data_IF_833016525798
#
_entry.id   IF_833016525798
#
_cell.length_a   1.000
_cell.length_b   1.000
_cell.length_c   1.000
_cell.angle_alpha   90.00
_cell.angle_beta   90.00
_cell.angle_gamma   90.00
#
_symmetry.space_group_name_H-M   'P 1'
#
loop_
_entity.id
_entity.type
_entity.pdbx_description
1 polymer ?
#
# COMPACT_ATOMS: atom_id res chain seq x y z
N UNK A 1 -47.38 -8.40 -46.41
CA UNK A 1 -45.97 -8.36 -45.37
C UNK A 1 -45.36 -9.26 -45.60
N UNK A 2 -44.19 -8.20 -45.78
CA UNK A 2 -42.57 -8.86 -45.64
C UNK A 2 -42.23 -8.98 -44.41
N UNK A 3 -41.29 -9.71 -44.22
CA UNK A 3 -40.27 -10.58 -43.73
C UNK A 3 -39.05 -9.49 -42.86
N UNK A 4 -39.69 -9.35 -41.33
CA UNK A 4 -38.18 -8.52 -40.63
C UNK A 4 -37.50 -9.56 -39.57
N UNK A 5 -36.73 -10.56 -40.41
CA UNK A 5 -36.22 -11.56 -39.02
C UNK A 5 -34.84 -11.41 -39.43
N UNK A 6 -34.13 -11.11 -40.50
CA UNK A 6 -32.68 -11.12 -41.00
C UNK A 6 -31.70 -10.01 -40.62
N UNK A 7 -32.21 -9.68 -39.85
CA UNK A 7 -30.99 -8.17 -39.28
C UNK A 7 -30.59 -8.39 -37.95
N UNK A 8 -31.38 -9.40 -36.95
CA UNK A 8 -31.13 -9.51 -35.64
C UNK A 8 -29.89 -10.08 -35.36
N UNK A 9 -29.96 -11.76 -36.35
CA UNK A 9 -28.51 -12.49 -36.43
C UNK A 9 -27.32 -11.78 -36.04
N UNK A 10 -27.10 -11.02 -37.17
CA UNK A 10 -25.89 -10.29 -37.62
C UNK A 10 -25.52 -9.39 -36.61
N UNK A 11 -26.24 -8.59 -35.62
CA UNK A 11 -25.73 -7.58 -34.96
C UNK A 11 -25.45 -8.46 -33.50
N UNK A 12 -26.33 -9.65 -33.49
CA UNK A 12 -25.59 -10.65 -32.14
C UNK A 12 -24.28 -11.27 -32.63
N UNK A 13 -24.11 -11.31 -33.87
CA UNK A 13 -22.65 -12.47 -34.15
C UNK A 13 -21.27 -10.98 -33.80
N UNK A 14 -22.00 -9.82 -34.22
CA UNK A 14 -20.92 -9.02 -34.13
C UNK A 14 -20.46 -8.57 -32.53
N UNK A 15 -21.19 -8.20 -31.69
CA UNK A 15 -21.17 -8.31 -29.82
C UNK A 15 -21.00 -9.62 -29.50
N UNK A 16 -21.22 -10.81 -29.82
CA UNK A 16 -20.23 -11.72 -29.47
C UNK A 16 -18.84 -12.19 -30.14
N UNK A 17 -18.97 -11.84 -31.68
CA UNK A 17 -17.50 -11.08 -32.39
C UNK A 17 -16.70 -9.92 -30.98
N UNK A 18 -17.33 -8.84 -30.69
CA UNK A 18 -16.27 -8.02 -29.99
C UNK A 18 -15.98 -8.82 -28.63
N UNK A 19 -17.19 -9.58 -27.77
CA UNK A 19 -17.03 -9.79 -26.93
C UNK A 19 -16.16 -10.80 -26.69
N UNK A 20 -15.68 -11.58 -27.43
CA UNK A 20 -14.51 -12.82 -27.87
C UNK A 20 -13.03 -11.69 -27.74
N UNK A 21 -13.34 -10.67 -28.54
CA UNK A 21 -11.95 -10.07 -28.57
C UNK A 21 -11.64 -9.24 -26.93
N UNK A 22 -12.81 -8.61 -26.14
CA UNK A 22 -12.51 -8.15 -25.41
C UNK A 22 -11.87 -8.92 -24.26
N UNK A 23 -12.07 -10.32 -24.33
CA UNK A 23 -11.52 -10.80 -23.49
C UNK A 23 -9.91 -11.38 -23.11
N UNK A 24 -9.65 -11.23 -24.43
CA UNK A 24 -7.73 -10.99 -24.16
C UNK A 24 -7.58 -9.30 -23.75
N UNK A 25 -8.28 -8.40 -24.03
CA UNK A 25 -7.71 -6.92 -23.32
C UNK A 25 -7.45 -6.67 -22.10
N UNK A 26 -8.07 -7.84 -20.99
CA UNK A 26 -7.08 -7.94 -19.81
C UNK A 26 -6.12 -7.89 -19.76
N UNK A 27 -4.65 -6.88 -19.96
CA UNK A 27 -3.77 -6.42 -19.17
C UNK A 27 -3.67 -6.44 -17.29
N UNK A 28 -3.78 -8.04 -17.08
CA UNK A 28 -3.57 -8.46 -16.03
C UNK A 28 -2.48 -8.05 -15.98
N UNK A 29 -1.64 -6.94 -14.48
CA UNK A 29 -0.29 -6.81 -14.29
C UNK A 29 0.51 -8.43 -14.02
N UNK A 30 1.74 -8.63 -14.95
CA UNK A 30 1.81 -9.67 -15.71
C UNK A 30 1.89 -11.11 -14.79
N UNK A 31 0.97 -11.87 -14.67
CA UNK A 31 1.01 -12.89 -13.75
C UNK A 31 2.07 -13.73 -14.42
N UNK A 32 3.31 -13.70 -13.92
CA UNK A 32 4.52 -14.56 -13.60
C UNK A 32 3.81 -16.05 -13.20
N UNK A 33 3.22 -16.70 -13.84
CA UNK A 33 3.47 -17.90 -13.05
C UNK A 33 4.64 -18.90 -14.22
N UNK A 34 5.43 -18.34 -14.59
CA UNK A 34 6.93 -18.93 -15.59
C UNK A 34 7.93 -19.35 -13.81
N UNK A 35 7.54 -21.00 -14.03
CA UNK A 35 8.64 -21.23 -13.25
C UNK A 35 10.16 -21.33 -13.99
N UNK A 36 11.00 -19.92 -13.57
CA UNK A 36 12.22 -19.31 -13.99
C UNK A 36 13.01 -19.82 -12.96
N UNK A 37 14.35 -20.35 -13.78
CA UNK A 37 15.21 -20.89 -13.18
C UNK A 37 15.70 -20.05 -12.20
N UNK A 38 15.91 -20.78 -10.95
CA UNK A 38 16.65 -20.21 -9.80
C UNK A 38 17.41 -18.65 -10.37
N UNK A 39 17.06 -17.50 -10.80
CA UNK A 39 17.73 -16.48 -11.29
C UNK A 39 18.32 -15.60 -9.64
N UNK A 40 19.46 -15.65 -8.79
CA UNK A 40 20.09 -15.07 -8.11
C UNK A 40 19.92 -13.70 -8.57
N UNK A 41 19.22 -13.19 -8.06
CA UNK A 41 18.95 -11.77 -7.92
C UNK A 41 19.71 -11.17 -6.82
N UNK A 42 20.87 -10.86 -7.30
CA UNK A 42 22.14 -9.53 -6.69
C UNK A 42 21.57 -8.39 -6.42
N UNK A 43 20.84 -7.66 -5.65
CA UNK A 43 21.02 -6.76 -5.46
C UNK A 43 22.04 -5.79 -5.31
N UNK A 44 22.12 -5.07 -7.06
CA UNK A 44 23.28 -4.23 -6.86
C UNK A 44 22.42 -2.80 -6.72
N UNK A 45 22.56 -2.27 -5.29
CA UNK A 45 22.05 -1.12 -5.07
C UNK A 45 23.23 -0.40 -5.29
N UNK A 46 23.04 -0.15 -6.26
CA UNK A 46 23.95 1.67 -6.84
C UNK A 46 23.26 2.50 -6.06
N UNK A 47 24.38 2.81 -4.86
CA UNK A 47 24.14 4.04 -3.44
C UNK A 47 24.41 5.09 -4.25
N UNK A 48 23.44 5.55 -5.34
CA UNK A 48 23.59 7.02 -6.01
C UNK A 48 22.77 7.14 -6.30
N UNK A 49 21.34 8.08 -5.22
CA UNK A 49 20.37 8.82 -5.58
C UNK A 49 20.09 10.18 -4.78
N UNK A 50 20.65 10.89 -5.72
CA UNK A 50 20.12 12.25 -5.20
C UNK A 50 19.16 12.68 -5.74
N UNK A 51 18.07 12.37 -4.29
CA UNK A 51 16.59 11.99 -4.39
C UNK A 51 15.89 13.32 -4.86
N UNK A 52 15.53 14.07 -6.32
CA UNK A 52 14.47 14.34 -6.23
C UNK A 52 13.68 14.41 -6.38
N UNK A 53 12.91 13.81 -5.36
CA UNK A 53 11.68 14.21 -4.30
C UNK A 53 10.26 14.76 -5.23
N UNK A 54 10.86 15.30 -5.99
CA UNK A 54 10.23 15.69 -7.57
C UNK A 54 9.56 15.01 -8.29
N UNK A 55 9.07 14.02 -8.13
CA UNK A 55 8.23 13.02 -8.93
C UNK A 55 6.82 13.38 -9.10
N UNK A 56 7.03 14.35 -10.29
CA UNK A 56 5.47 14.80 -10.60
C UNK A 56 4.74 13.27 -10.83
N UNK A 57 3.29 13.18 -9.99
CA UNK A 57 2.37 12.54 -9.89
C UNK A 57 2.31 11.43 -11.20
N UNK A 58 2.58 10.21 -11.22
CA UNK A 58 2.23 9.36 -12.49
C UNK A 58 0.76 9.87 -12.96
N UNK A 59 0.65 10.11 -14.22
CA UNK A 59 -0.20 10.51 -15.01
C UNK A 59 -1.31 8.97 -15.21
N UNK A 60 -1.06 7.91 -14.89
CA UNK A 60 -1.27 6.75 -14.81
C UNK A 60 -2.52 6.64 -13.17
N UNK A 61 -1.80 7.24 -12.11
CA UNK A 61 -2.14 7.11 -11.15
C UNK A 61 -3.20 7.93 -10.64
N UNK A 62 -3.08 9.28 -11.42
CA UNK A 62 -4.13 10.44 -11.12
C UNK A 62 -5.35 9.52 -12.50
N UNK A 63 -4.77 9.28 -13.43
CA UNK A 63 -6.04 8.65 -14.02
C UNK A 63 -6.78 7.51 -13.82
N UNK A 64 -6.07 6.52 -12.84
CA UNK A 64 -6.94 5.62 -12.29
C UNK A 64 -7.67 6.13 -10.82
N UNK A 65 -7.52 7.50 -10.52
CA UNK A 65 -7.97 7.47 -9.20
C UNK A 65 -9.28 8.59 -9.75
N UNK A 66 -9.00 8.92 -10.88
CA UNK A 66 -10.30 9.44 -11.53
C UNK A 66 -10.83 9.07 -12.25
N UNK A 67 -10.81 7.82 -12.44
CA UNK A 67 -11.71 6.71 -13.37
C UNK A 67 -12.63 6.13 -12.11
N UNK A 68 -11.93 5.97 -10.70
CA UNK A 68 -12.68 5.61 -9.77
C UNK A 68 -13.57 6.55 -9.33
N UNK A 69 -13.57 7.66 -9.13
CA UNK A 69 -14.14 8.77 -8.29
C UNK A 69 -15.17 8.80 -9.27
N UNK A 70 -15.38 9.24 -10.67
CA UNK A 70 -16.37 9.32 -11.79
C UNK A 70 -17.28 7.78 -11.45
N UNK A 71 -16.83 6.84 -11.73
CA UNK A 71 -17.36 5.86 -11.93
C UNK A 71 -17.51 5.33 -10.40
N UNK A 72 -17.44 5.60 -9.64
CA UNK A 72 -18.03 4.84 -8.36
C UNK A 72 -19.04 5.04 -7.71
N UNK A 73 -19.85 4.18 -7.44
CA UNK A 73 -21.36 4.28 -6.92
C UNK A 73 -21.49 3.94 -5.66
N UNK A 74 -21.67 4.72 -4.69
CA UNK A 74 -21.87 5.07 -3.33
C UNK A 74 -22.03 4.32 -2.17
N UNK A 75 -23.54 3.72 -3.19
CA UNK A 75 -24.44 3.62 -2.37
C UNK A 75 -24.43 1.96 -2.43
N UNK A 76 -23.87 1.27 -3.50
CA UNK A 76 -23.68 -0.47 -3.55
C UNK A 76 -21.84 -0.72 -2.98
N UNK A 77 -21.00 0.43 -3.77
CA UNK A 77 -19.79 -0.03 -3.21
C UNK A 77 -18.91 0.57 -2.16
N UNK A 78 -19.75 1.55 -1.32
CA UNK A 78 -19.06 2.12 -0.54
C UNK A 78 -18.58 3.22 -0.63
N UNK A 79 -17.34 3.70 0.17
CA UNK A 79 -16.76 5.01 0.00
C UNK A 79 -15.64 4.49 -0.96
N UNK A 80 -14.91 5.23 -1.81
CA UNK A 80 -14.20 5.07 -2.79
C UNK A 80 -12.65 5.37 -2.10
N UNK A 81 -12.30 4.04 -2.78
CA UNK A 81 -10.91 3.80 -2.04
C UNK A 81 -9.56 4.56 -2.93
N UNK A 82 -10.15 6.18 -3.32
CA UNK A 82 -9.38 7.01 -4.32
C UNK A 82 -8.02 7.40 -3.19
N UNK A 83 -8.35 7.84 -1.84
CA UNK A 83 -7.58 8.34 -1.15
C UNK A 83 -6.87 7.58 0.21
N UNK A 84 -5.98 7.52 0.86
CA UNK A 84 -5.49 6.29 2.30
C UNK A 84 -7.05 6.56 2.92
N UNK A 85 -7.36 7.94 3.33
CA UNK A 85 -8.04 7.92 4.93
C UNK A 85 -9.64 7.19 4.37
N UNK A 86 -10.08 7.08 2.80
CA UNK A 86 -11.40 6.76 2.02
C UNK A 86 -11.59 5.32 2.56
N UNK A 87 -9.91 4.92 1.93
CA UNK A 87 -9.79 3.30 1.82
C UNK A 87 -9.69 2.33 3.13
N UNK A 88 -9.33 3.28 4.02
CA UNK A 88 -9.29 3.08 5.53
C UNK A 88 -10.00 3.22 6.04
N UNK A 89 -11.12 4.07 6.01
CA UNK A 89 -12.78 3.90 6.66
C UNK A 89 -13.35 2.55 5.91
N UNK A 90 -13.30 2.47 4.28
CA UNK A 90 -13.92 0.88 4.03
C UNK A 90 -13.23 -0.09 4.52
N UNK A 91 -12.25 -0.39 5.04
CA UNK A 91 -11.24 -1.32 5.27
C UNK A 91 -12.03 -1.48 6.88
N UNK A 92 -12.02 -0.50 7.46
CA UNK A 92 -12.49 -0.35 9.32
C UNK A 92 -13.75 -1.20 9.47
N UNK A 93 -14.58 -0.59 8.39
CA UNK A 93 -15.80 -1.71 8.57
C UNK A 93 -15.45 -3.23 8.40
N UNK A 94 -14.94 -3.05 7.75
CA UNK A 94 -14.65 -5.23 6.99
C UNK A 94 -14.32 -5.41 8.58
N UNK A 95 -12.74 -5.11 9.05
CA UNK A 95 -12.01 -5.27 10.10
C UNK A 95 -12.72 -5.78 11.15
N UNK A 96 -13.77 -4.49 10.95
CA UNK A 96 -14.81 -4.22 12.66
C UNK A 96 -15.80 -5.50 12.79
N UNK A 97 -16.09 -6.15 11.31
CA UNK A 97 -17.07 -7.13 11.28
C UNK A 97 -16.77 -8.04 11.64
N UNK A 98 -14.83 -8.82 10.99
CA UNK A 98 -14.24 -9.81 11.11
C UNK A 98 -13.93 -10.19 12.61
N UNK A 99 -13.24 -9.16 13.37
CA UNK A 99 -13.12 -9.13 15.01
C UNK A 99 -14.53 -9.29 15.91
N UNK A 100 -15.41 -8.64 15.57
CA UNK A 100 -16.83 -9.06 16.00
C UNK A 100 -16.93 -10.54 15.96
N UNK A 101 -16.72 -11.45 14.74
CA UNK A 101 -16.64 -12.93 14.64
C UNK A 101 -15.85 -13.28 15.48
N UNK A 102 -15.05 -12.99 16.05
CA UNK A 102 -13.46 -13.28 16.84
C UNK A 102 -12.37 -13.07 15.81
N UNK A 103 -11.97 -13.27 14.54
CA UNK A 103 -11.09 -13.17 13.80
C UNK A 103 -10.14 -11.63 14.53
N UNK A 104 -8.79 -12.48 14.52
CA UNK A 104 -7.79 -11.69 15.02
C UNK A 104 -6.69 -11.83 14.26
N UNK A 105 -6.27 -12.05 12.76
CA UNK A 105 -5.43 -12.34 12.33
C UNK A 105 -6.25 -12.08 10.38
N UNK A 106 -5.82 -10.85 9.83
CA UNK A 106 -6.50 -10.18 9.04
C UNK A 106 -5.85 -9.64 8.08
N UNK A 107 -6.26 -10.03 6.72
CA UNK A 107 -5.55 -9.42 5.69
C UNK A 107 -6.51 -8.50 4.83
N UNK A 108 -5.53 -7.17 4.45
CA UNK A 108 -6.48 -6.49 3.56
C UNK A 108 -5.16 -6.37 1.88
N UNK A 109 -6.12 -6.40 1.00
CA UNK A 109 -4.71 -6.39 -0.20
C UNK A 109 -5.47 -5.38 -1.06
N UNK A 110 -5.31 -4.33 -1.57
CA UNK A 110 -5.70 -2.91 -2.34
C UNK A 110 -4.42 -2.99 -3.39
N UNK A 111 -4.36 -3.61 -4.30
CA UNK A 111 -4.30 -4.08 -5.67
C UNK A 111 -4.31 -2.26 -6.71
N UNK A 112 -4.34 -1.35 -5.83
CA UNK A 112 -3.95 0.00 -6.88
C UNK A 112 -2.48 0.65 -6.84
N UNK A 113 -2.49 0.58 -7.70
CA UNK A 113 -1.03 1.19 -7.88
C UNK A 113 -0.05 2.11 -7.13
N UNK A 114 -0.52 2.69 -6.01
CA UNK A 114 0.37 3.24 -5.30
C UNK A 114 0.44 2.51 -4.12
N UNK A 115 -0.45 1.24 -4.04
CA UNK A 115 -0.04 0.56 -2.76
C UNK A 115 0.31 -0.96 -2.82
N UNK A 116 0.46 -1.03 -4.19
CA UNK A 116 1.07 -2.84 -4.61
C UNK A 116 2.80 -2.57 -5.06
N UNK A 117 3.26 -3.08 -3.99
CA UNK A 117 4.99 -2.81 -3.93
C UNK A 117 5.03 -3.61 -5.40
N UNK A 118 4.33 -4.83 -6.35
CA UNK A 118 4.28 -5.06 -7.23
C UNK A 118 4.76 -4.67 -8.72
N UNK A 119 3.60 -3.39 -8.85
CA UNK A 119 4.02 -2.00 -9.96
C UNK A 119 4.73 -1.98 -10.03
N UNK A 120 6.16 -1.57 -9.10
CA UNK A 120 7.54 -1.31 -9.39
C UNK A 120 7.52 0.25 -8.26
N UNK A 121 9.10 0.54 -8.38
CA UNK A 121 9.34 1.58 -7.30
C UNK A 121 8.71 3.06 -7.73
N UNK A 122 8.59 2.84 -8.84
CA UNK A 122 7.40 4.45 -9.72
C UNK A 122 6.45 4.35 -9.39
N UNK A 123 5.38 3.37 -8.77
CA UNK A 123 4.28 3.05 -9.09
C UNK A 123 3.86 3.16 -7.32
N UNK A 124 4.52 2.38 -6.63
CA UNK A 124 4.24 2.00 -5.19
C UNK A 124 4.94 3.04 -4.09
N UNK A 125 3.91 4.12 -3.72
CA UNK A 125 3.77 5.07 -3.01
C UNK A 125 4.36 4.38 -1.64
N UNK A 126 4.83 4.40 -0.73
CA UNK A 126 5.74 4.20 0.52
C UNK A 126 4.72 5.32 1.56
N UNK A 127 4.65 6.40 1.10
CA UNK A 127 3.72 7.66 1.73
C UNK A 127 2.16 7.10 2.30
N UNK A 128 1.86 7.07 0.90
CA UNK A 128 0.54 6.33 0.68
C UNK A 128 0.05 5.08 1.73
N UNK A 129 0.88 4.06 1.61
CA UNK A 129 0.78 2.99 2.21
C UNK A 129 0.96 3.28 3.63
N UNK A 130 1.85 3.98 4.12
CA UNK A 130 1.59 4.34 5.46
C UNK A 130 0.80 5.49 6.10
N UNK A 131 0.61 6.60 5.15
CA UNK A 131 -0.99 6.78 5.83
C UNK A 131 -2.30 6.15 5.83
N UNK A 132 -2.67 5.16 4.47
CA UNK A 132 -3.83 4.22 4.94
C UNK A 132 -3.18 3.37 6.09
N UNK A 133 -2.08 3.02 6.27
CA UNK A 133 -2.37 2.55 7.64
C UNK A 133 -2.50 2.75 9.06
N UNK A 134 -2.03 4.46 8.95
CA UNK A 134 -2.11 5.39 10.04
C UNK A 134 -3.45 4.98 10.16
N UNK A 135 -4.59 5.94 9.44
CA UNK A 135 -5.65 6.34 9.33
C UNK A 135 -6.94 4.86 9.67
N UNK A 136 -5.83 3.74 9.20
CA UNK A 136 -6.82 2.50 9.54
C UNK A 136 -6.83 2.36 10.85
N UNK A 137 -5.65 2.56 11.80
CA UNK A 137 -5.40 2.96 13.04
C UNK A 137 -6.26 3.63 14.08
N UNK A 138 -6.01 5.23 13.17
CA UNK A 138 -7.15 5.91 13.96
C UNK A 138 -8.91 5.22 13.63
N UNK A 139 -9.18 4.60 12.64
CA UNK A 139 -10.53 4.05 12.77
C UNK A 139 -10.66 3.05 13.76
N UNK A 140 -9.89 2.47 13.88
CA UNK A 140 -10.24 0.84 14.75
C UNK A 140 -9.62 1.22 15.91
N UNK A 141 -9.27 2.67 16.57
CA UNK A 141 -9.04 3.52 17.67
C UNK A 141 -10.57 4.09 17.93
N UNK A 142 -11.00 4.89 17.12
CA UNK A 142 -12.45 5.28 17.49
C UNK A 142 -13.56 4.72 17.73
N UNK A 143 -13.54 3.49 16.56
CA UNK A 143 -14.22 2.61 17.26
C UNK A 143 -14.17 1.58 18.38
N UNK A 144 -13.08 1.64 19.28
CA UNK A 144 -12.63 1.15 20.43
C UNK A 144 -12.26 -0.36 19.97
N UNK A 145 -12.06 -1.09 18.96
CA UNK A 145 -11.55 -2.27 19.02
C UNK A 145 -10.27 -2.36 19.20
N UNK A 146 -8.99 -1.44 18.97
CA UNK A 146 -8.03 -1.08 19.47
C UNK A 146 -7.71 0.20 19.99
N UNK A 147 -6.57 -0.49 21.26
CA UNK A 147 -6.46 0.90 21.84
C UNK A 147 -5.21 1.65 21.08
N UNK A 148 -3.88 0.92 20.66
CA UNK A 148 -2.90 1.63 19.96
C UNK A 148 -2.35 0.56 19.03
N UNK A 149 -1.47 0.65 17.67
CA UNK A 149 -1.31 -0.03 16.94
C UNK A 149 0.13 0.19 16.72
N UNK A 150 1.27 -1.23 16.32
CA UNK A 150 2.27 -0.83 15.82
C UNK A 150 2.18 -0.97 14.42
N UNK A 151 2.42 0.26 13.64
CA UNK A 151 2.58 -0.22 12.07
C UNK A 151 4.09 -0.80 11.97
N UNK A 152 4.33 -1.30 11.44
CA UNK A 152 5.73 -2.73 10.79
C UNK A 152 5.57 -2.64 9.37
N UNK A 153 7.03 -1.54 9.11
CA UNK A 153 7.87 -1.50 7.56
C UNK A 153 8.99 -2.76 7.86
N UNK A 154 9.39 -2.92 6.77
CA UNK A 154 10.50 -4.24 6.90
C UNK A 154 11.61 -3.57 7.14
N UNK A 155 12.60 -2.67 7.04
CA UNK A 155 13.43 -2.31 7.37
C UNK A 155 13.74 -0.89 8.28
N UNK A 156 15.17 -0.37 8.44
CA UNK A 156 15.10 1.06 9.12
C UNK A 156 15.10 1.83 7.84
N UNK A 157 15.86 1.62 6.47
CA UNK A 157 15.55 2.76 5.71
C UNK A 157 14.57 3.16 5.08
N UNK A 158 13.54 2.20 4.87
CA UNK A 158 12.22 2.12 4.47
C UNK A 158 11.56 3.12 5.86
N UNK A 159 12.04 2.97 7.01
CA UNK A 159 10.99 3.84 8.38
C UNK A 159 11.59 4.77 8.70
N UNK A 160 12.82 5.28 7.92
CA UNK A 160 13.47 6.71 8.21
C UNK A 160 12.99 7.73 6.86
N UNK A 161 12.52 6.52 5.61
CA UNK A 161 11.94 7.36 4.37
C UNK A 161 10.52 7.51 4.63
N UNK A 162 10.11 7.08 5.26
CA UNK A 162 8.16 7.16 5.65
C UNK A 162 8.11 8.19 6.90
N UNK A 163 9.16 8.30 7.28
CA UNK A 163 9.50 9.58 8.62
C UNK A 163 10.01 10.91 8.07
N UNK A 164 10.49 10.89 6.77
CA UNK A 164 11.16 11.83 5.88
C UNK A 164 10.02 12.71 5.39
N UNK A 165 9.15 11.50 4.95
CA UNK A 165 7.96 12.14 4.01
C UNK A 165 6.60 12.68 4.81
N UNK A 166 6.51 11.73 6.02
CA UNK A 166 5.38 12.43 6.91
C UNK A 166 5.72 13.78 7.22
N UNK A 167 7.15 14.29 7.54
CA UNK A 167 7.65 15.25 8.04
C UNK A 167 7.81 16.54 7.24
N UNK A 168 7.86 16.72 5.49
CA UNK A 168 7.76 17.42 4.92
C UNK A 168 6.38 17.55 4.71
N UNK A 169 5.61 16.57 4.50
CA UNK A 169 4.23 17.05 4.12
C UNK A 169 3.22 17.84 5.43
N UNK A 170 3.58 17.79 6.66
CA UNK A 170 3.43 18.70 7.48
C UNK A 170 4.11 20.18 7.67
N UNK A 171 5.40 19.92 7.53
CA UNK A 171 5.82 21.51 7.12
C UNK A 171 5.29 22.42 5.97
N UNK A 172 5.04 21.97 4.85
CA UNK A 172 4.08 22.54 3.40
C UNK A 172 3.09 23.32 4.00
N UNK A 173 2.13 22.32 4.87
CA UNK A 173 0.86 23.35 4.87
C UNK A 173 1.13 24.47 6.37
N UNK A 174 2.16 25.03 6.83
CA UNK A 174 2.18 25.65 7.73
C UNK A 174 2.95 27.18 7.30
N UNK A 175 3.08 26.91 6.01
CA UNK A 175 3.76 28.31 5.20
C UNK A 175 2.56 29.71 5.17
N UNK A 176 1.71 29.48 5.28
CA UNK A 176 0.68 30.14 4.41
C UNK A 176 0.01 31.21 5.31
N UNK A 177 0.10 31.67 6.91
CA UNK A 177 -0.89 32.25 7.33
C UNK A 177 -0.11 33.16 8.86
N UNK A 178 1.27 33.47 8.58
CA UNK A 178 1.68 34.71 9.37
C UNK A 178 2.18 35.39 8.64
N UNK A 179 1.40 36.55 8.16
CA UNK A 179 1.69 38.11 8.35
C UNK A 179 3.33 38.46 8.90
N UNK A 180 3.91 39.19 7.87
CA UNK A 180 4.66 40.39 8.22
C UNK A 180 4.98 41.23 7.10
N UNK A 181 4.33 42.30 6.59
CA UNK A 181 4.38 43.31 6.77
C UNK A 181 5.81 43.82 6.68
N UNK A 182 6.52 43.94 5.53
CA UNK A 182 7.45 44.73 4.81
C UNK A 182 7.51 46.17 5.79
N UNK A 183 8.39 45.77 7.06
CA UNK A 183 9.37 47.22 7.42
C UNK A 183 10.63 47.24 7.17
N UNK A 184 11.26 48.65 6.60
CA UNK A 184 12.67 48.21 5.72
C UNK A 184 13.22 48.80 7.17
N UNK A 185 14.31 47.66 7.91
CA UNK A 185 14.98 48.56 8.37
C UNK A 185 15.97 47.61 8.49
N UNK A 186 17.83 48.50 6.87
CA UNK A 186 18.61 48.13 7.05
C UNK A 186 19.67 47.97 8.28
N UNK A 187 20.43 47.19 8.74
CA UNK A 187 21.55 47.85 9.19
C UNK A 187 22.00 46.08 9.65
N UNK A 188 23.65 46.08 9.39
CA UNK A 188 24.38 45.22 10.41
C UNK A 188 24.73 43.50 9.96
N UNK A 189 24.81 43.15 8.40
CA UNK A 189 24.88 41.50 8.11
C UNK A 189 26.35 41.17 8.19
N UNK A 190 27.71 42.38 8.66
CA UNK A 190 28.63 42.69 8.48
C UNK A 190 29.36 41.75 9.72
N UNK A 191 28.79 41.71 10.72
CA UNK A 191 28.99 40.63 12.15
C UNK A 191 29.27 39.32 12.28
N UNK A 192 28.34 38.62 11.48
CA UNK A 192 27.96 37.49 11.31
C UNK A 192 28.58 36.72 10.59
N UNK A 193 29.37 37.58 9.57
CA UNK A 193 29.87 36.72 8.62
C UNK A 193 31.48 36.78 8.74
N UNK A 194 32.09 37.68 9.93
CA UNK A 194 33.23 37.67 10.42
C UNK A 194 33.24 36.74 12.04
N UNK A 195 32.06 36.74 12.23
CA UNK A 195 32.05 35.55 13.56
C UNK A 195 32.52 34.11 12.87
N UNK A 196 31.55 33.79 11.78
CA UNK A 196 31.91 32.62 11.18
C UNK A 196 33.32 32.26 10.17
N UNK A 197 33.67 33.42 10.04
CA UNK A 197 35.12 33.06 9.87
C UNK A 197 36.52 33.44 10.97
N UNK A 198 35.79 33.55 11.93
CA UNK A 198 36.78 33.18 13.34
C UNK A 198 36.62 31.67 14.11
N UNK A 199 35.40 31.55 13.71
CA UNK A 199 35.20 29.85 14.06
C UNK A 199 35.81 28.96 13.10
N UNK A 200 35.94 29.67 12.27
CA UNK A 200 36.48 28.26 10.90
C UNK A 200 38.20 28.91 11.46
N UNK A 201 38.54 29.50 11.02
CA UNK A 201 40.05 29.70 11.68
C UNK A 201 40.52 29.01 12.84
N UNK A 202 39.76 29.28 14.31
CA UNK A 202 40.16 28.57 15.36
C UNK A 202 40.02 27.14 15.15
N UNK A 203 39.64 26.46 14.17
CA UNK A 203 39.17 24.76 14.01
C UNK A 203 40.46 24.70 13.28
N UNK A 204 41.06 25.55 12.56
CA UNK A 204 42.44 25.01 11.56
C UNK A 204 43.99 25.22 12.67
N UNK A 205 43.86 25.67 14.11
CA UNK A 205 45.05 26.17 14.56
C UNK A 205 45.07 25.20 15.62
N UNK A 206 44.34 24.13 16.03
CA UNK A 206 44.93 23.31 16.99
C UNK A 206 46.02 22.54 16.91
N UNK A 207 47.06 22.32 17.38
CA UNK A 207 48.35 21.56 17.35
C UNK A 207 47.76 20.36 17.76
N UNK A 208 48.15 19.19 16.65
CA UNK A 208 47.55 18.14 16.72
C UNK A 208 48.56 17.11 17.62
N UNK A 209 48.24 17.09 18.95
CA UNK A 209 49.34 16.81 20.44
C UNK A 209 48.40 15.04 20.38
N UNK A 210 49.78 14.55 19.43
CA UNK A 210 49.10 12.66 20.53
C UNK A 210 49.61 12.57 21.67
N UNK A 211 48.03 12.18 22.05
CA UNK A 211 47.78 11.66 23.38
C UNK A 211 46.82 10.98 22.39
N UNK A 212 46.63 9.70 22.48
CA UNK A 212 45.46 8.68 22.26
C UNK A 212 44.40 8.53 23.76
N UNK A 213 43.40 9.22 23.04
CA UNK A 213 42.31 8.64 23.95
C UNK A 213 41.52 7.01 23.36
N UNK A 214 41.71 5.76 24.20
CA UNK A 214 41.13 4.40 23.95
C UNK A 214 39.35 5.47 23.59
N UNK A 215 38.95 5.41 22.89
CA UNK A 215 37.47 5.50 22.63
C UNK A 215 36.86 3.72 22.77
N UNK A 216 37.16 3.52 23.86
CA UNK A 216 36.02 2.25 23.95
C UNK A 216 34.37 2.74 23.91
N UNK A 217 33.85 2.65 22.58
CA UNK A 217 32.89 3.19 22.10
C UNK A 217 31.58 2.18 23.03
N UNK A 218 31.25 2.72 23.87
CA UNK A 218 29.98 2.39 24.44
C UNK A 218 28.78 1.80 23.61
N UNK A 219 28.21 0.85 23.85
CA UNK A 219 27.45 0.78 22.65
C UNK A 219 26.10 1.29 22.22
N UNK A 220 26.03 2.34 21.30
CA UNK A 220 24.50 3.88 21.63
C UNK A 220 23.95 3.06 21.72
N UNK A 221 23.10 3.26 23.09
CA UNK A 221 21.59 2.78 22.82
C UNK A 221 20.64 3.38 21.78
N UNK A 222 19.83 2.07 21.70
CA UNK A 222 18.41 1.95 20.81
C UNK A 222 18.27 3.53 20.87
N UNK A 223 17.71 3.64 19.71
CA UNK A 223 17.32 5.24 19.56
C UNK A 223 15.83 5.33 20.44
N UNK A 224 15.77 5.52 21.79
CA UNK A 224 14.32 5.37 22.26
C UNK A 224 13.63 6.44 21.51
N UNK A 225 12.05 5.38 20.95
CA UNK A 225 11.02 6.46 19.97
C UNK A 225 10.34 7.26 20.79
N UNK A 226 10.43 8.64 20.86
CA UNK A 226 9.66 9.95 21.55
C UNK A 226 8.15 9.17 20.52
N UNK A 227 7.63 8.71 21.10
CA UNK A 227 5.93 8.41 21.03
C UNK A 227 5.22 9.46 21.86
N UNK A 228 4.75 10.21 20.38
CA UNK A 228 3.59 11.34 20.68
C UNK A 228 2.25 10.48 21.68
N UNK A 229 1.95 10.74 22.67
CA UNK A 229 0.83 9.84 23.43
C UNK A 229 -0.55 10.33 22.94
N UNK A 230 -0.77 11.09 22.06
CA UNK A 230 -1.83 10.92 21.21
C UNK A 230 -2.00 10.11 19.80
N UNK A 231 -1.06 10.03 19.70
CA UNK A 231 -0.53 9.23 18.07
C UNK A 231 -1.61 7.73 18.26
N UNK A 232 -2.55 7.36 17.31
CA UNK A 232 -3.09 5.49 17.23
C UNK A 232 -1.99 4.72 17.17
N UNK A 233 -0.96 5.14 16.76
CA UNK A 233 0.13 4.27 15.98
C UNK A 233 1.34 4.39 16.50
N UNK A 234 2.74 3.43 16.11
CA UNK A 234 3.45 3.74 16.47
C UNK A 234 3.87 3.10 14.98
N UNK A 235 5.55 3.90 14.07
CA UNK A 235 5.68 3.41 13.33
C UNK A 235 7.41 2.89 13.80
N UNK A 236 7.91 1.59 13.18
CA UNK A 236 9.01 0.73 13.63
C UNK A 236 9.19 -0.11 12.47
N UNK A 237 10.54 -0.47 12.46
CA UNK A 237 10.94 -1.60 11.48
C UNK A 237 11.09 -2.90 12.06
N UNK A 238 10.79 -3.85 11.27
CA UNK A 238 10.29 -5.45 11.53
C UNK A 238 11.81 -5.77 12.57
N UNK A 239 13.25 -5.46 11.49
CA UNK A 239 14.48 -6.25 11.98
C UNK A 239 15.20 -4.59 11.95
N UNK A 240 15.02 -3.88 12.57
CA UNK A 240 15.65 -2.76 12.60
C UNK A 240 17.12 -2.43 11.86
N UNK A 241 18.45 -2.37 11.96
CA UNK A 241 19.40 -1.56 11.59
C UNK A 241 19.96 -2.90 11.49
N UNK A 242 19.53 -4.40 11.66
CA UNK A 242 20.89 -5.45 11.26
C UNK A 242 20.98 -6.22 10.22
N UNK A 243 22.38 -6.39 10.24
CA UNK A 243 22.52 -7.21 8.46
C UNK A 243 21.94 -8.24 8.45
N UNK A 244 21.08 -8.49 7.66
CA UNK A 244 21.09 -10.10 7.51
C UNK A 244 21.39 -11.14 6.24
N UNK A 245 22.54 -11.54 6.71
CA UNK A 245 23.20 -12.55 5.22
C UNK A 245 22.27 -13.41 4.83
N UNK A 246 22.08 -13.79 3.37
CA UNK A 246 21.58 -15.01 3.10
C UNK A 246 22.30 -16.02 2.96
N UNK A 247 21.85 -16.87 4.42
CA UNK A 247 22.72 -18.01 4.69
C UNK A 247 21.83 -19.17 5.52
N UNK A 248 22.43 -20.25 6.11
CA UNK A 248 21.90 -21.23 6.52
C UNK A 248 22.13 -20.60 8.11
N UNK A 249 22.42 -19.42 8.73
CA UNK A 249 22.34 -18.53 9.49
C UNK A 249 20.72 -17.49 9.51
N UNK A 250 20.11 -17.19 8.21
CA UNK A 250 19.29 -16.03 7.94
C UNK A 250 18.30 -15.99 8.64
N UNK A 251 17.86 -17.66 9.31
CA UNK A 251 16.44 -17.29 9.83
C UNK A 251 16.74 -17.38 11.06
N UNK A 252 17.78 -17.83 11.97
CA UNK A 252 18.12 -17.22 13.49
C UNK A 252 18.47 -16.07 13.56
N UNK A 253 18.78 -15.17 12.52
CA UNK A 253 19.16 -13.67 12.77
C UNK A 253 17.94 -12.44 12.62
N UNK A 254 17.43 -12.83 11.27
CA UNK A 254 16.00 -12.41 11.34
C UNK A 254 15.17 -12.37 12.77
N UNK A 255 14.80 -14.20 12.61
CA UNK A 255 13.95 -13.96 14.48
C UNK A 255 14.60 -13.32 15.24
N UNK A 256 16.38 -13.30 15.76
CA UNK A 256 16.61 -12.64 16.48
C UNK A 256 16.51 -10.61 16.56
N UNK A 257 16.66 -10.29 15.53
CA UNK A 257 16.15 -9.20 14.61
C UNK A 257 14.79 -8.65 15.21
N UNK A 258 14.03 -9.58 14.85
CA UNK A 258 12.50 -9.36 14.97
C UNK A 258 11.72 -9.69 16.67
N UNK A 259 12.79 -10.52 17.48
CA UNK A 259 13.27 -10.20 19.07
C UNK A 259 13.16 -8.98 19.29
N UNK A 260 14.13 -8.62 18.77
CA UNK A 260 14.46 -7.44 19.65
C UNK A 260 13.65 -6.06 18.81
N UNK A 261 13.42 -5.82 17.98
CA UNK A 261 13.26 -4.75 17.24
C UNK A 261 11.19 -4.87 16.99
N UNK A 262 10.27 -5.94 16.63
CA UNK A 262 9.06 -6.19 16.50
C UNK A 262 8.74 -6.25 17.98
N UNK A 263 8.45 -5.53 18.84
CA UNK A 263 8.16 -5.70 20.09
C UNK A 263 6.82 -4.54 20.19
N UNK A 264 5.81 -5.34 21.16
CA UNK A 264 4.71 -4.61 21.27
C UNK A 264 5.42 -3.56 22.72
N UNK A 265 4.54 -2.25 22.84
CA UNK A 265 4.44 -1.60 24.43
C UNK A 265 3.28 -2.08 24.92
N UNK A 266 3.19 -2.69 26.16
CA UNK A 266 2.53 -3.59 26.84
C UNK A 266 2.20 -3.34 28.25
N UNK A 267 3.68 -2.64 28.72
CA UNK A 267 3.84 -2.14 29.90
C UNK A 267 3.75 -0.58 30.23
N UNK A 268 2.71 -0.11 30.62
CA UNK A 268 2.49 1.78 30.54
C UNK A 268 1.12 2.21 31.08
N UNK A 269 1.02 3.35 30.82
CA UNK A 269 -0.41 3.83 30.97
C UNK A 269 -1.45 3.41 29.95
N UNK A 270 -2.16 3.08 29.80
CA UNK A 270 -3.67 2.26 29.21
C UNK A 270 -2.99 3.00 27.82
N UNK A 271 -3.23 4.32 27.64
CA UNK A 271 -3.32 5.14 26.79
C UNK A 271 -1.48 4.93 25.67
N UNK A 272 -1.23 3.94 26.78
CA UNK A 272 0.40 3.41 25.86
C UNK A 272 0.26 2.25 24.97
N UNK A 273 -0.55 1.62 25.66
CA UNK A 273 -0.38 -0.10 25.57
C UNK A 273 -1.17 -0.55 23.85
N UNK A 274 0.08 -1.06 23.17
CA UNK A 274 -0.21 -1.39 22.13
C UNK A 274 -1.00 -3.20 22.14
N UNK A 275 -2.16 -3.09 21.34
CA UNK A 275 -2.56 -3.98 21.35
C UNK A 275 -3.31 -4.93 20.02
N UNK A 276 -2.58 -4.21 18.95
CA UNK A 276 -2.29 -3.99 17.27
C UNK A 276 -1.64 -4.34 16.73
N UNK A 277 -0.88 -4.97 15.89
CA UNK A 277 0.00 -5.13 14.64
C UNK A 277 -0.29 -5.03 13.32
N UNK A 278 0.14 -3.73 12.92
CA UNK A 278 -0.12 -3.50 10.91
C UNK A 278 1.39 -3.92 10.47
N UNK A 279 1.28 -5.15 9.40
CA UNK A 279 2.96 -5.48 8.77
C UNK A 279 2.21 -4.59 7.65
N UNK A 280 2.97 -4.13 6.95
CA UNK A 280 3.39 -3.13 5.53
C UNK A 280 4.06 -3.97 4.60
N UNK A 281 3.18 -4.45 3.50
CA UNK A 281 3.90 -5.47 2.01
C UNK A 281 4.68 -6.36 2.39
N UNK A 282 4.68 -7.04 3.18
CA UNK A 282 5.80 -8.48 3.21
C UNK A 282 5.60 -9.38 2.24
N UNK A 283 6.79 -9.53 0.96
CA UNK A 283 7.12 -10.04 -0.04
C UNK A 283 8.12 -10.55 0.34
N UNK A 284 9.11 -10.85 0.67
CA UNK A 284 10.65 -11.61 0.80
C UNK A 284 10.39 -12.90 1.63
N UNK A 285 11.54 -13.54 1.35
CA UNK A 285 12.12 -14.97 2.26
C UNK A 285 12.02 -13.72 3.72
N UNK A 286 12.71 -12.75 4.15
CA UNK A 286 12.72 -12.02 4.98
C UNK A 286 11.85 -11.65 5.67
N UNK A 287 10.54 -10.96 5.45
CA UNK A 287 9.50 -11.37 5.77
C UNK A 287 8.69 -12.16 6.14
N UNK A 288 8.88 -13.75 5.05
CA UNK A 288 8.03 -14.81 5.81
C UNK A 288 8.72 -15.04 6.76
N UNK A 289 9.86 -15.05 7.23
CA UNK A 289 10.39 -15.31 8.55
C UNK A 289 9.70 -14.92 9.41
N UNK A 290 10.02 -13.24 9.67
CA UNK A 290 9.58 -12.01 10.24
C UNK A 290 8.27 -12.37 10.39
N UNK A 291 7.49 -12.29 9.45
CA UNK A 291 5.81 -12.79 9.64
C UNK A 291 5.32 -13.81 11.07
N UNK A 292 6.27 -15.63 10.22
CA UNK A 292 5.91 -16.39 11.32
C UNK A 292 6.75 -16.18 12.32
N UNK A 293 7.49 -15.42 12.54
CA UNK A 293 8.13 -15.18 14.62
C UNK A 293 6.80 -13.88 14.76
N UNK A 294 6.24 -13.19 14.24
CA UNK A 294 5.23 -12.17 14.95
C UNK A 294 4.04 -13.36 15.49
N UNK A 295 3.83 -14.14 14.52
CA UNK A 295 2.63 -14.65 14.64
C UNK A 295 2.60 -15.60 15.79
N UNK A 296 3.85 -16.28 15.56
CA UNK A 296 4.04 -17.09 17.14
C UNK A 296 4.21 -16.20 18.02
N UNK A 297 4.30 -15.43 18.26
CA UNK A 297 4.67 -14.44 19.53
C UNK A 297 2.88 -13.53 19.64
N UNK A 298 2.32 -13.16 18.88
CA UNK A 298 1.47 -12.24 18.59
C UNK A 298 -0.42 -12.87 18.70
N UNK A 299 0.16 -13.55 17.56
CA UNK A 299 -0.99 -14.60 16.74
C UNK A 299 -2.40 -15.03 17.59
N UNK A 300 -1.59 -15.07 19.08
CA UNK A 300 -3.23 -15.51 19.92
C UNK A 300 -3.52 -14.58 20.73
N UNK A 301 -2.82 -13.31 21.17
CA UNK A 301 -2.98 -12.71 21.74
C UNK A 301 -3.59 -10.88 21.54
N UNK A 302 -3.20 -10.70 20.26
CA UNK A 302 -3.20 -9.61 19.82
C UNK A 302 -3.97 -9.79 18.26
N UNK A 303 -4.30 -8.85 17.85
CA UNK A 303 -4.27 -8.19 15.95
C UNK A 303 -3.84 -8.12 15.58
N UNK A 304 -3.71 -8.48 14.61
CA UNK A 304 -2.69 -8.65 13.47
C UNK A 304 -3.40 -8.16 11.79
N UNK A 305 -3.05 -7.03 11.28
CA UNK A 305 -3.43 -6.83 10.36
C UNK A 305 -2.34 -6.93 9.14
N UNK A 306 -2.09 -7.66 8.08
CA UNK A 306 -1.35 -8.43 7.13
C UNK A 306 -1.75 -7.04 5.60
N UNK A 307 -1.23 -6.02 5.49
CA UNK A 307 -1.37 -4.81 4.62
C UNK A 307 -0.72 -5.53 3.00
N UNK A 308 -1.28 -6.06 2.06
CA UNK A 308 -0.85 -6.10 0.41
C UNK A 308 0.13 -7.16 0.78
N UNK A 309 -0.05 -8.60 1.28
CA UNK A 309 1.20 -9.27 1.39
C UNK A 309 1.27 -9.65 -0.22
N UNK A 310 2.87 -9.75 -0.73
CA UNK A 310 3.05 -10.34 -1.39
C UNK A 310 4.21 -11.93 -1.37
N UNK A 311 3.81 -12.53 -0.39
CA UNK A 311 4.35 -13.49 -0.04
C UNK A 311 4.05 -14.53 -1.28
N UNK A 312 5.20 -15.07 -1.67
CA UNK A 312 4.86 -16.28 -2.84
C UNK A 312 4.37 -17.79 -1.96
N UNK A 313 4.54 -18.01 -0.89
CA UNK A 313 3.35 -18.56 -0.29
C UNK A 313 3.28 -18.24 1.21
N UNK A 314 2.11 -18.03 1.40
CA UNK A 314 1.34 -17.87 2.67
C UNK A 314 1.80 -19.05 3.66
N UNK A 315 2.78 -18.41 4.97
CA UNK A 315 2.91 -19.81 5.80
C UNK A 315 1.95 -20.53 6.89
N UNK A 316 2.17 -21.44 6.55
CA UNK A 316 0.94 -22.25 7.83
C UNK A 316 0.22 -21.28 9.05
N UNK A 317 0.79 -20.59 9.64
CA UNK A 317 0.03 -19.68 10.51
C UNK A 317 -1.02 -18.78 10.41
N UNK A 318 -0.78 -18.67 8.83
CA UNK A 318 -2.09 -17.98 8.42
C UNK A 318 -3.09 -19.00 7.69
N UNK A 319 -3.51 -19.71 8.25
CA UNK A 319 -4.29 -20.54 7.81
C UNK A 319 -5.46 -19.90 8.21
N UNK A 320 -5.37 -19.60 9.22
CA UNK A 320 -6.70 -19.02 10.28
C UNK A 320 -6.88 -17.58 10.13
N UNK A 321 -6.12 -17.01 8.68
CA UNK A 321 -6.13 -15.69 8.63
C UNK A 321 -7.31 -15.40 7.58
N UNK A 322 -8.01 -14.06 7.76
CA UNK A 322 -9.29 -13.81 6.57
C UNK A 322 -8.53 -12.70 6.27
N UNK A 323 -9.16 -12.82 4.58
CA UNK A 323 -9.14 -11.49 3.94
C UNK A 323 -10.81 -10.91 3.94
N UNK A 324 -10.30 -9.53 5.07
CA UNK A 324 -10.88 -8.83 5.14
C UNK A 324 -11.53 -7.85 4.11
N UNK A 325 -10.78 -6.75 3.27
CA UNK A 325 -11.06 -6.02 2.34
C UNK A 325 -9.64 -6.11 1.14
N UNK A 326 -10.40 -6.11 -0.03
CA UNK A 326 -9.47 -6.31 -0.80
C UNK A 326 -10.32 -5.29 -2.22
N UNK A 327 -9.49 -4.68 -3.01
CA UNK A 327 -10.03 -4.25 -4.09
C UNK A 327 -8.82 -4.77 -5.27
N UNK A 328 -9.34 -4.37 -6.68
CA UNK A 328 -8.72 -4.68 -7.69
C UNK A 328 -9.27 -4.05 -8.78
N UNK A 329 -9.00 -2.64 -9.43
CA UNK A 329 -9.56 -2.53 -10.56
C UNK A 329 -8.62 -2.98 -11.61
N UNK A 330 -9.62 -2.76 -12.65
CA UNK A 330 -9.10 -2.94 -13.98
C UNK A 330 -9.84 -2.26 -15.32
N UNK A 331 -8.83 -1.67 -16.00
CA UNK A 331 -9.07 -1.15 -17.09
C UNK A 331 -8.99 -1.87 -18.52
N UNK A 332 -10.07 -2.34 -19.53
CA UNK A 332 -9.74 -3.02 -20.65
C UNK A 332 -8.99 -1.69 -21.65
N UNK A 333 -7.96 -1.65 -22.23
CA UNK A 333 -7.45 -1.02 -23.37
C UNK A 333 -8.39 -0.95 -24.55
N UNK A 334 -8.86 0.17 -24.89
CA UNK A 334 -10.01 0.21 -25.91
C UNK A 334 -8.81 -0.24 -27.29
N UNK A 335 -9.00 -1.38 -28.74
CA UNK A 335 -7.95 -1.32 -29.36
C UNK A 335 -8.42 0.05 -30.69
N UNK A 336 -8.94 0.79 -30.38
CA UNK A 336 -9.47 1.68 -31.32
C UNK A 336 -7.93 2.20 -31.48
N UNK A 337 -6.63 1.97 -31.45
CA UNK A 337 -5.60 2.91 -31.46
C UNK A 337 -4.59 2.62 -33.40
N UNK A 338 -5.98 1.93 -34.37
CA UNK A 338 -5.00 1.10 -35.33
C UNK A 338 -4.90 2.54 -36.42
N UNK A 339 -5.49 3.61 -36.08
CA UNK A 339 -5.58 4.91 -37.59
C UNK A 339 -6.08 5.95 -36.93
N UNK A 340 -6.08 7.00 -36.23
CA UNK A 340 -6.11 8.82 -36.07
C UNK A 340 -4.82 9.50 -35.61
N UNK A 341 -4.62 10.57 -36.45
CA UNK A 341 -3.95 11.73 -36.23
C UNK A 341 -4.71 12.63 -35.43
N UNK A 342 -6.00 12.86 -35.26
CA UNK A 342 -6.70 13.18 -34.61
C UNK A 342 -7.16 13.02 -32.97
N UNK A 343 -7.63 14.52 -32.89
CA UNK A 343 -6.97 14.95 -31.22
C UNK A 343 -7.24 14.17 -30.28
N UNK A 344 -6.60 14.13 -29.00
CA UNK A 344 -6.97 13.45 -27.73
C UNK A 344 -8.34 13.81 -26.85
N UNK A 345 -9.32 13.43 -27.54
CA UNK A 345 -10.16 12.62 -26.89
C UNK A 345 -10.48 11.61 -25.67
N UNK A 346 -9.51 12.43 -24.87
CA UNK A 346 -9.22 11.32 -23.52
C UNK A 346 -10.92 10.79 -23.02
N UNK A 347 -11.47 10.53 -23.76
CA UNK A 347 -12.67 10.40 -22.58
C UNK A 347 -13.44 9.12 -23.35
N UNK A 348 -13.26 8.55 -24.80
CA UNK A 348 -13.54 7.00 -24.85
C UNK A 348 -13.05 5.80 -23.85
N UNK A 349 -13.24 6.05 -22.21
CA UNK A 349 -12.73 5.13 -21.32
C UNK A 349 -13.37 3.68 -21.69
N UNK A 350 -12.40 2.48 -22.37
CA UNK A 350 -13.30 1.18 -22.77
C UNK A 350 -13.24 0.63 -20.92
N UNK A 351 -13.91 -0.79 -21.47
CA UNK A 351 -14.58 -1.27 -20.68
C UNK A 351 -13.68 -1.78 -19.17
N UNK A 352 -14.09 -1.06 -18.01
CA UNK A 352 -13.53 -0.98 -16.93
C UNK A 352 -14.29 -1.99 -15.50
N UNK A 353 -13.58 -2.32 -14.71
CA UNK A 353 -14.22 -3.97 -13.62
C UNK A 353 -13.32 -3.53 -12.67
N UNK A 354 -14.14 -3.71 -11.46
CA UNK A 354 -13.82 -3.79 -10.09
C UNK A 354 -13.88 -4.66 -9.09
N UNK A 355 -12.84 -5.74 -9.04
CA UNK A 355 -13.54 -6.27 -7.72
C UNK A 355 -13.05 -6.15 -6.71
N UNK A 356 -13.83 -6.68 -5.75
CA UNK A 356 -13.57 -6.17 -4.29
C UNK A 356 -14.65 -7.57 -3.79
N UNK A 357 -13.83 -7.04 -2.31
CA UNK A 357 -14.02 -7.91 -0.97
C UNK A 357 -13.93 -7.19 0.36
N UNK A 358 -15.19 -7.21 0.32
CA UNK A 358 -15.83 -6.82 2.11
C UNK A 358 -15.93 -7.72 2.84
N UNK A 359 -15.90 -8.23 4.27
CA UNK A 359 -16.44 -8.88 4.56
C UNK A 359 -17.38 -8.77 5.47
N UNK A 360 -18.28 -9.46 5.45
CA UNK A 360 -18.69 -10.55 5.41
C UNK A 360 -18.90 -11.36 4.34
N UNK A 361 -19.55 -10.11 3.19
CA UNK A 361 -19.71 -10.21 1.96
C UNK A 361 -18.80 -11.51 1.09
N UNK A 362 -19.31 -11.72 0.06
CA UNK A 362 -18.20 -12.88 -0.94
C UNK A 362 -17.89 -11.49 -1.61
N UNK A 363 -17.19 -12.07 -2.50
CA UNK A 363 -16.57 -11.55 -3.73
C UNK A 363 -17.47 -10.77 -4.65
N UNK A 364 -17.79 -9.31 -4.71
CA UNK A 364 -18.02 -8.85 -5.65
C UNK A 364 -17.78 -8.37 -7.11
N UNK A 365 -18.08 -8.26 -8.20
CA UNK A 365 -17.51 -7.83 -9.09
C UNK A 365 -18.62 -6.70 -10.29
N UNK A 366 -17.69 -5.70 -10.48
CA UNK A 366 -18.83 -4.53 -10.47
C UNK A 366 -18.20 -3.86 -12.16
N UNK A 367 -18.84 -3.74 -12.97
CA UNK A 367 -18.45 -3.09 -14.54
C UNK A 367 -19.51 -1.72 -14.63
N UNK A 368 -18.25 -0.82 -15.42
CA UNK A 368 -18.71 0.19 -16.14
C UNK A 368 -18.38 -0.04 -17.72
N UNK A 369 -19.62 0.16 -18.22
CA UNK A 369 -19.24 -0.22 -20.05
C UNK A 369 -19.15 1.20 -20.68
N UNK A 370 -20.37 2.17 -20.44
CA UNK A 370 -20.53 3.36 -20.84
C UNK A 370 -20.29 4.34 -20.23
N UNK A 371 -19.98 4.60 -19.21
CA UNK A 371 -19.01 6.04 -18.23
C UNK A 371 -20.61 6.24 -17.17
N UNK A 372 -21.74 5.17 -17.15
CA UNK A 372 -22.66 5.49 -16.19
C UNK A 372 -22.53 5.17 -14.71
N UNK A 373 -21.57 4.63 -14.59
CA UNK A 373 -20.93 4.23 -13.36
C UNK A 373 -20.65 2.46 -13.13
N UNK A 374 -20.29 2.49 -12.08
CA UNK A 374 -20.07 0.40 -11.92
C UNK A 374 -21.50 -0.15 -10.96
N UNK A 375 -22.12 -0.61 -11.69
CA UNK A 375 -23.21 -1.70 -11.64
C UNK A 375 -22.59 -2.94 -11.12
N UNK A 376 -23.24 -3.49 -10.59
CA UNK A 376 -22.52 -5.44 -9.73
C UNK A 376 -23.03 -6.45 -11.11
N UNK A 377 -22.03 -6.70 -11.79
CA UNK A 377 -21.86 -7.96 -12.07
C UNK A 377 -22.37 -9.48 -11.56
N UNK A 378 -23.27 -9.84 -11.87
CA UNK A 378 -23.83 -10.78 -11.18
C UNK A 378 -22.58 -11.63 -10.15
N UNK A 379 -22.78 -11.70 -9.32
CA UNK A 379 -21.31 -12.67 -8.52
C UNK A 379 -21.96 -13.75 -8.55
N UNK A 380 -23.27 -14.11 -8.55
CA UNK A 380 -24.03 -15.15 -7.84
C UNK A 380 -24.30 -16.62 -8.63
N UNK A 381 -23.34 -16.80 -9.36
CA UNK A 381 -23.10 -18.26 -10.33
C UNK A 381 -22.51 -18.91 -9.37
N UNK A 382 -22.51 -20.33 -9.99
CA UNK A 382 -22.23 -21.54 -9.42
C UNK A 382 -20.92 -21.55 -9.01
N UNK A 383 -20.08 -21.47 -9.68
CA UNK A 383 -18.65 -20.99 -9.59
C UNK A 383 -18.27 -19.66 -8.74
N UNK A 384 -18.91 -19.24 -7.58
CA UNK A 384 -18.50 -18.01 -7.12
C UNK A 384 -17.72 -18.71 -6.11
N UNK A 385 -16.43 -17.87 -6.07
CA UNK A 385 -15.19 -17.84 -4.81
C UNK A 385 -15.41 -18.06 -3.80
N UNK A 386 -15.12 -18.93 -3.16
CA UNK A 386 -15.21 -19.07 -1.85
C UNK A 386 -14.89 -17.80 -0.95
N UNK A 387 -16.07 -17.41 -0.01
CA UNK A 387 -15.83 -16.49 0.98
C UNK A 387 -14.33 -16.81 1.94
N UNK A 388 -13.97 -17.93 2.20
CA UNK A 388 -12.51 -18.05 3.04
C UNK A 388 -11.13 -18.02 1.99
N UNK A 389 -11.45 -17.86 0.69
CA UNK A 389 -10.47 -17.18 -0.43
C UNK A 389 -9.99 -16.30 0.28
N UNK A 390 -8.41 -15.98 0.43
CA UNK A 390 -7.73 -15.84 0.35
C UNK A 390 -6.99 -14.65 -0.41
N UNK A 391 -7.52 -15.16 -2.10
CA UNK A 391 -6.62 -14.67 -2.86
C UNK A 391 -7.59 -14.39 -3.74
N UNK A 392 -7.23 -13.22 -4.80
CA UNK A 392 -8.49 -12.62 -5.38
C UNK A 392 -8.97 -13.80 -6.42
N UNK A 393 -10.35 -13.89 -6.99
CA UNK A 393 -10.77 -14.43 -8.41
C UNK A 393 -9.80 -14.92 -9.07
N UNK A 394 -9.79 -15.91 -9.68
CA UNK A 394 -9.01 -15.92 -11.46
C UNK A 394 -9.20 -15.12 -12.00
N UNK A 395 -8.56 -14.91 -12.67
CA UNK A 395 -8.94 -14.27 -14.29
C UNK A 395 -9.88 -14.61 -14.64
N UNK A 396 -10.32 -15.64 -15.20
CA UNK A 396 -11.19 -16.94 -15.99
C UNK A 396 -12.50 -16.43 -15.40
N UNK A 397 -12.59 -16.32 -13.92
CA UNK A 397 -13.92 -15.82 -13.18
C UNK A 397 -14.58 -14.54 -13.43
N UNK A 398 -13.29 -13.27 -13.28
CA UNK A 398 -13.78 -12.40 -13.70
C UNK A 398 -13.99 -12.38 -15.32
N UNK A 399 -13.39 -12.42 -16.35
CA UNK A 399 -13.72 -12.40 -17.63
C UNK A 399 -15.05 -13.26 -17.94
N UNK A 400 -15.69 -14.91 -17.35
CA UNK A 400 -16.52 -15.37 -17.46
C UNK A 400 -17.47 -14.04 -17.14
N UNK A 401 -17.42 -13.39 -15.39
CA UNK A 401 -18.74 -13.00 -14.95
C UNK A 401 -18.95 -11.74 -15.84
N UNK A 402 -17.99 -10.79 -16.38
CA UNK A 402 -17.56 -9.74 -17.38
C UNK A 402 -18.79 -9.99 -18.46
N UNK A 403 -18.02 -11.39 -19.43
CA UNK A 403 -19.07 -11.95 -20.37
C UNK A 403 -20.16 -11.86 -20.01
N UNK A 404 -21.09 -12.85 -19.01
CA UNK A 404 -22.12 -12.76 -18.67
C UNK A 404 -22.90 -11.99 -18.31
N UNK A 405 -22.43 -10.71 -17.97
CA UNK A 405 -22.87 -9.70 -17.92
C UNK A 405 -23.43 -8.93 -19.08
N UNK A 406 -22.16 -8.96 -20.05
CA UNK A 406 -22.02 -8.09 -21.25
C UNK A 406 -23.73 -8.99 -21.59
N UNK A 407 -23.29 -10.24 -21.91
CA UNK A 407 -24.93 -10.98 -22.96
C UNK A 407 -26.17 -10.76 -22.15
N UNK A 408 -26.19 -10.35 -20.97
CA UNK A 408 -27.71 -9.99 -20.17
C UNK A 408 -27.85 -8.82 -20.11
N UNK A 409 -27.22 -7.56 -21.03
CA UNK A 409 -27.42 -6.59 -21.44
C UNK A 409 -27.84 -6.56 -22.53
#
# INVERSE_FOLDING_TARGET
MPKLTSRFVHLSCALVASAFRYAIAFTAPREYSVRLPSFRYTPHLSSSSNDDWGMEPDPRMEAMRSMLEKSWNGNSMGKVPARPENAAEAAADSVASAMAKQHNILMIDLRLPSYDITEGPKLYDKKAVYDFCTCLSDQLRERKLIRRSLVLVRNEQERRDTERASKLSKEEITIDDEDDSWDSSEVSEANEVEEFRKKLLDSWDTPTDKSSPSITAEPSAAPKPTVDPNSSHRLWSMIGNEEITSGSDMFDQVVAAVDKHARLVVTGPSSEQEDALIIVSPYDTTDLIAVRRILARYGQTRTIIIVNSRLESLPVELNSAVLVYAVMPLVARSTSRTNAMEEEDDSEAGLKVVVMKRFPEHWGLFVDVYGDGFLPAGANGPDQPSTDSKDFPSTEWIVRSVQAYMEGL
#
